data_IF_545489074123
#
_entry.id   IF_545489074123
#
_cell.length_a   1.000
_cell.length_b   1.000
_cell.length_c   1.000
_cell.angle_alpha   90.00
_cell.angle_beta   90.00
_cell.angle_gamma   90.00
#
_symmetry.space_group_name_H-M   'P 1'
#
loop_
_entity.id
_entity.type
_entity.pdbx_description
1 polymer ?
#
# COMPACT_ATOMS: atom_id res chain seq x y z
N UNK A 1 -12.53 15.90 13.73
CA UNK A 1 -11.64 15.66 12.09
C UNK A 1 -12.41 14.31 11.48
N UNK A 2 -12.39 14.52 10.25
CA UNK A 2 -12.98 13.74 9.32
C UNK A 2 -12.15 12.58 9.48
N UNK A 3 -12.54 10.75 9.01
CA UNK A 3 -11.10 10.30 8.78
C UNK A 3 -11.13 9.88 7.10
N UNK A 4 -10.02 9.42 6.57
CA UNK A 4 -9.87 9.59 5.13
C UNK A 4 -9.52 7.51 5.16
N UNK A 5 -10.04 6.81 4.46
CA UNK A 5 -9.71 5.81 3.44
C UNK A 5 -8.57 5.35 2.61
N UNK A 6 -7.50 5.11 2.96
CA UNK A 6 -6.38 4.76 1.32
C UNK A 6 -6.64 3.23 1.53
N UNK A 7 -6.17 2.43 0.06
CA UNK A 7 -6.69 1.66 -0.21
C UNK A 7 -5.10 0.63 -0.76
N UNK A 8 -4.22 0.42 -0.27
CA UNK A 8 -2.96 -0.10 -1.28
C UNK A 8 -2.21 -1.63 -0.61
N UNK A 9 -1.72 -1.96 -1.92
CA UNK A 9 -1.45 -3.49 -1.72
C UNK A 9 0.35 -3.29 -0.63
N UNK A 10 1.01 -2.00 -1.13
CA UNK A 10 2.13 -1.48 -0.24
C UNK A 10 3.14 -2.81 -0.51
N UNK A 11 3.78 -2.94 -1.45
CA UNK A 11 4.54 -3.71 -1.82
C UNK A 11 6.20 -3.26 -3.16
N UNK A 12 6.84 -2.81 -2.06
CA UNK A 12 6.79 -2.32 -0.73
C UNK A 12 6.04 -0.47 -0.30
N UNK A 13 6.36 -0.43 0.63
CA UNK A 13 5.99 1.23 1.28
C UNK A 13 7.11 1.70 0.47
N UNK A 14 6.66 2.53 -0.77
CA UNK A 14 7.68 3.37 -1.36
C UNK A 14 7.38 5.17 -1.39
N UNK A 15 8.23 6.25 -1.73
CA UNK A 15 7.92 7.61 -1.76
C UNK A 15 6.67 7.96 -2.34
N UNK A 16 6.19 7.59 -3.26
CA UNK A 16 4.84 7.80 -3.99
C UNK A 16 3.49 7.57 -2.98
N UNK A 17 3.58 6.29 -2.44
CA UNK A 17 2.67 6.46 -1.12
C UNK A 17 2.99 7.60 0.03
N UNK A 18 3.97 7.57 0.09
CA UNK A 18 4.49 8.73 1.30
C UNK A 18 3.65 9.97 1.03
N UNK A 19 3.67 10.31 -0.04
CA UNK A 19 2.94 11.48 -0.53
C UNK A 19 1.90 11.10 -0.68
N UNK A 20 1.13 10.44 -0.93
CA UNK A 20 -0.15 10.13 -0.40
C UNK A 20 -0.71 10.24 0.95
N UNK A 21 0.34 9.41 2.13
CA UNK A 21 -0.01 9.42 3.14
C UNK A 21 -0.20 10.86 3.84
N UNK A 22 1.15 11.61 3.53
CA UNK A 22 1.31 12.76 4.23
C UNK A 22 0.88 13.91 4.06
N UNK A 23 0.13 13.71 2.73
CA UNK A 23 -1.05 14.87 2.16
C UNK A 23 -2.13 14.53 2.86
N UNK A 24 -2.76 13.23 2.82
CA UNK A 24 -4.05 12.76 3.70
C UNK A 24 -3.84 13.44 5.10
N UNK A 25 -2.99 12.93 5.71
CA UNK A 25 -2.46 13.28 7.32
C UNK A 25 -2.85 14.65 7.48
N UNK A 26 -2.70 16.04 6.34
CA UNK A 26 -2.60 17.11 6.97
C UNK A 26 -3.72 17.71 6.67
N UNK A 27 -5.13 17.22 6.50
CA UNK A 27 -6.59 17.33 6.69
C UNK A 27 -7.28 16.03 7.22
N UNK A 28 -6.91 14.70 7.31
CA UNK A 28 -8.11 13.45 7.83
C UNK A 28 -7.19 12.69 9.02
N UNK A 29 -7.96 12.32 9.59
CA UNK A 29 -7.11 10.77 11.03
C UNK A 29 -7.07 9.66 9.37
N UNK A 30 -6.22 8.76 9.19
CA UNK A 30 -5.94 7.92 8.06
C UNK A 30 -6.43 6.34 8.54
N UNK A 31 -6.74 5.76 7.96
CA UNK A 31 -7.03 4.20 7.90
C UNK A 31 -6.13 3.93 6.54
N UNK A 32 -5.35 3.47 6.42
CA UNK A 32 -4.95 2.41 5.50
C UNK A 32 -5.19 0.79 5.67
N UNK A 33 -6.50 0.70 4.54
CA UNK A 33 -6.25 -0.93 4.34
C UNK A 33 -5.18 -1.63 3.26
N UNK A 34 -4.19 -2.97 3.69
CA UNK A 34 -3.34 -3.30 3.11
C UNK A 34 -4.54 -4.18 2.69
N UNK A 35 -4.22 -4.25 0.94
CA UNK A 35 -4.73 -5.38 0.30
C UNK A 35 -3.93 -6.57 -0.17
N UNK A 36 -4.79 -7.70 -0.58
CA UNK A 36 -3.84 -8.76 -0.90
C UNK A 36 -3.02 -9.46 0.22
N UNK A 37 -3.93 -9.71 1.29
CA UNK A 37 -2.85 -10.10 2.75
C UNK A 37 -2.55 -11.41 2.99
N UNK A 38 -3.23 -11.82 2.16
CA UNK A 38 -3.43 -13.35 1.97
C UNK A 38 -2.61 -14.03 0.63
N UNK A 39 -1.29 -13.29 -0.04
CA UNK A 39 -0.73 -13.45 -1.18
C UNK A 39 1.03 -13.39 -0.99
N UNK A 40 1.30 -14.66 -1.43
CA UNK A 40 2.80 -14.23 -0.97
C UNK A 40 3.32 -14.65 -2.29
N UNK A 41 4.06 -13.78 -3.14
CA UNK A 41 4.16 -14.59 -4.81
C UNK A 41 5.09 -13.36 -5.27
N UNK A 42 5.40 -13.41 -6.31
CA UNK A 42 6.72 -12.17 -7.16
C UNK A 42 5.71 -11.35 -7.26
N UNK A 43 4.12 -10.69 -7.33
CA UNK A 43 3.68 -9.73 -7.49
C UNK A 43 3.65 -9.12 -5.62
N UNK A 44 3.79 -10.01 -4.71
CA UNK A 44 3.41 -9.30 -3.46
C UNK A 44 4.44 -10.33 -2.33
N UNK A 45 5.85 -10.12 -2.88
CA UNK A 45 6.70 -10.54 -1.48
C UNK A 45 6.49 -10.17 -0.41
N UNK A 46 6.26 -9.41 0.31
CA UNK A 46 5.68 -8.95 1.86
C UNK A 46 4.75 -9.51 2.28
N UNK A 47 4.79 -10.12 3.32
CA UNK A 47 3.24 -10.54 4.08
C UNK A 47 2.84 -9.59 4.87
N UNK A 48 1.15 -9.21 5.34
CA UNK A 48 0.75 -8.65 5.86
C UNK A 48 1.64 -7.73 7.11
N UNK A 49 1.64 -8.52 7.91
CA UNK A 49 2.47 -8.03 8.98
C UNK A 49 3.83 -7.07 8.44
N UNK A 50 4.79 -7.70 7.56
CA UNK A 50 5.93 -7.16 7.10
C UNK A 50 5.44 -5.82 6.66
N UNK A 51 4.51 -5.55 6.00
CA UNK A 51 3.69 -4.14 5.13
C UNK A 51 3.26 -3.63 6.01
N UNK A 52 2.57 -3.61 7.15
CA UNK A 52 2.21 -2.97 8.72
C UNK A 52 3.86 -2.36 8.91
N UNK A 53 4.70 -3.23 9.20
CA UNK A 53 5.91 -2.61 9.62
C UNK A 53 6.15 -1.78 9.18
N UNK A 54 6.10 -1.59 7.73
CA UNK A 54 6.93 -0.83 7.01
C UNK A 54 6.13 0.39 7.01
N UNK A 55 4.68 0.39 7.43
CA UNK A 55 4.20 1.75 7.88
C UNK A 55 4.36 2.16 9.78
N UNK A 56 4.59 1.43 10.18
CA UNK A 56 5.03 1.93 11.64
C UNK A 56 5.81 2.66 11.51
N UNK A 57 7.19 2.12 10.81
CA UNK A 57 8.68 2.47 10.76
C UNK A 57 7.87 4.12 10.37
N UNK A 58 7.65 4.48 9.62
CA UNK A 58 7.39 5.39 9.18
C UNK A 58 6.79 6.33 9.34
N UNK A 59 5.49 6.07 10.38
CA UNK A 59 4.23 6.63 11.48
C UNK A 59 4.39 6.59 12.28
N UNK A 60 4.81 5.40 13.10
CA UNK A 60 4.16 5.21 14.64
C UNK A 60 2.99 4.38 14.04
N UNK A 61 2.12 4.88 15.14
CA UNK A 61 0.78 4.15 15.57
C UNK A 61 0.17 5.42 15.45
N UNK A 62 0.39 6.46 14.79
CA UNK A 62 -0.78 7.43 13.85
C UNK A 62 -1.96 7.33 12.80
N UNK A 63 -1.16 5.95 12.53
CA UNK A 63 -2.31 5.17 11.26
C UNK A 63 -2.89 3.88 11.74
N UNK A 64 -4.06 4.37 11.39
CA UNK A 64 -5.04 2.53 11.79
C UNK A 64 -4.95 2.10 10.82
N UNK A 65 -4.24 0.44 10.68
CA UNK A 65 -3.72 -0.46 9.38
C UNK A 65 -4.86 -1.50 9.67
N UNK A 66 -5.78 -1.73 8.68
CA UNK A 66 -6.00 -3.09 8.80
C UNK A 66 -6.21 -3.94 7.01
N UNK A 67 -6.27 -4.91 7.32
CA UNK A 67 -5.92 -5.58 6.60
C UNK A 67 -7.19 -6.69 5.74
N UNK A 68 -7.14 -6.33 4.28
CA UNK A 68 -7.78 -6.74 3.49
C UNK A 68 -7.10 -8.34 2.70
N UNK A 69 -8.26 -9.41 2.70
CA UNK A 69 -7.68 -10.55 1.97
C UNK A 69 -8.82 -10.46 0.22
N UNK A 70 -7.80 -11.08 -0.47
CA UNK A 70 -8.72 -10.72 -2.10
C UNK A 70 -10.06 -11.66 -1.71
N UNK A 71 -11.14 -11.33 -2.40
CA UNK A 71 -12.59 -12.10 -2.36
C UNK A 71 -12.69 -12.40 -3.54
N UNK A 72 -13.66 -13.11 -3.83
CA UNK A 72 -13.98 -13.91 -5.12
C UNK A 72 -14.73 -12.60 -5.98
N UNK A 73 -15.60 -11.68 -5.36
CA UNK A 73 -16.48 -10.55 -5.27
C UNK A 73 -15.84 -9.32 -4.90
N UNK A 74 -15.22 -8.03 -5.62
CA UNK A 74 -14.72 -7.24 -5.13
C UNK A 74 -15.49 -6.19 -4.22
N UNK A 75 -16.97 -6.62 -4.75
CA UNK A 75 -17.80 -5.80 -3.81
C UNK A 75 -17.96 -6.28 -2.15
N UNK A 76 -17.57 -7.50 -2.31
CA UNK A 76 -17.57 -8.53 -0.78
C UNK A 76 -16.45 -7.62 0.07
N UNK A 77 -15.44 -7.03 0.01
CA UNK A 77 -14.40 -6.37 0.71
C UNK A 77 -14.70 -4.74 0.83
N UNK A 78 -15.04 -3.89 -0.24
CA UNK A 78 -15.98 -3.35 0.01
C UNK A 78 -16.61 -3.07 1.18
N UNK A 79 -17.85 -4.02 0.95
CA UNK A 79 -18.90 -3.75 1.64
C UNK A 79 -18.49 -4.00 3.18
N UNK A 80 -17.79 -5.31 3.39
CA UNK A 80 -16.90 -5.24 4.94
C UNK A 80 -16.07 -3.92 5.52
N UNK A 81 -15.28 -3.45 4.76
CA UNK A 81 -14.61 -1.82 4.85
C UNK A 81 -15.96 -0.77 5.51
N UNK A 82 -17.41 -0.80 4.50
CA UNK A 82 -17.96 0.24 4.88
C UNK A 82 -18.96 -0.12 5.92
N UNK A 83 -18.60 -1.63 6.47
CA UNK A 83 -19.14 -2.19 7.86
C UNK A 83 -18.70 -1.72 8.60
N UNK A 84 -17.33 -2.43 8.88
CA UNK A 84 -16.74 -2.34 10.27
C UNK A 84 -15.59 -1.44 10.25
N UNK A 85 -15.54 -0.33 8.99
CA UNK A 85 -14.29 0.74 9.26
C UNK A 85 -15.57 2.16 9.02
N UNK A 86 -15.02 3.29 9.95
CA UNK A 86 -15.92 4.18 10.12
C UNK A 86 -15.00 5.45 9.36
N UNK A 87 -15.21 5.56 8.18
CA UNK A 87 -14.68 6.81 7.65
C UNK A 87 -15.55 7.52 6.31
N UNK A 88 -14.92 8.63 6.30
CA UNK A 88 -15.86 9.67 5.62
C UNK A 88 -15.62 9.84 3.97
N UNK A 89 -14.26 9.98 3.51
CA UNK A 89 -13.56 9.51 2.67
C UNK A 89 -12.62 8.77 1.93
N UNK A 90 -13.13 8.17 0.62
CA UNK A 90 -12.21 7.48 0.27
C UNK A 90 -10.64 8.14 -0.80
N UNK A 91 -9.70 7.81 -0.61
CA UNK A 91 -8.17 8.48 -1.49
C UNK A 91 -7.90 7.46 -2.18
N UNK A 92 -8.49 7.51 -3.80
CA UNK A 92 -7.94 7.05 -4.69
C UNK A 92 -7.86 7.63 -6.18
N UNK A 93 -6.80 7.34 -6.27
CA UNK A 93 -6.61 7.50 -8.17
C UNK A 93 -7.26 6.80 -8.89
N UNK A 94 -7.16 5.26 -8.56
CA UNK A 94 -7.75 4.13 -9.40
C UNK A 94 -8.64 3.94 -10.22
N UNK A 95 -9.40 4.16 -10.90
CA UNK A 95 -10.73 3.84 -11.58
C UNK A 95 -11.78 3.09 -11.00
N UNK A 96 -11.17 1.98 -11.15
CA UNK A 96 -11.75 0.54 -10.39
C UNK A 96 -12.10 0.75 -8.72
N UNK A 97 -11.26 1.30 -7.64
CA UNK A 97 -11.61 1.32 -6.43
C UNK A 97 -12.44 2.63 -6.59
N UNK A 98 -12.82 3.74 -8.05
CA UNK A 98 -13.79 4.74 -7.19
C UNK A 98 -15.08 4.11 -8.03
N UNK A 99 -15.05 3.41 -8.75
CA UNK A 99 -16.11 2.63 -9.21
C UNK A 99 -16.85 1.75 -8.79
N UNK A 100 -15.88 1.56 -7.42
CA UNK A 100 -16.07 0.67 -6.40
C UNK A 100 -16.76 1.41 -5.21
N UNK A 101 -16.64 2.17 -4.85
CA UNK A 101 -16.91 3.28 -3.78
C UNK A 101 -17.79 4.41 -4.16
N UNK A 102 -17.98 4.48 -5.41
CA UNK A 102 -18.66 5.99 -6.04
C UNK A 102 -20.50 6.43 -4.80
N UNK A 103 -20.86 5.16 -4.69
CA UNK A 103 -22.33 4.97 -4.24
C UNK A 103 -22.16 5.02 -2.58
N UNK A 104 -21.24 4.47 -2.52
CA UNK A 104 -21.19 4.16 -0.69
C UNK A 104 -20.27 5.03 0.12
N UNK A 105 -19.50 6.24 -1.01
CA UNK A 105 -18.60 7.31 0.14
C UNK A 105 -18.20 8.34 -0.96
N UNK A 106 -17.83 9.61 -0.39
CA UNK A 106 -16.81 10.30 -1.22
C UNK A 106 -15.78 9.81 -1.40
N UNK A 107 -15.24 10.10 -2.44
CA UNK A 107 -14.05 10.00 -3.64
C UNK A 107 -13.10 11.25 -3.39
N UNK A 108 -11.56 11.30 -3.05
CA UNK A 108 -10.98 12.26 -3.23
C UNK A 108 -9.52 11.78 -4.12
N UNK A 109 -9.30 12.19 -5.61
CA UNK A 109 -7.86 11.51 -6.01
C UNK A 109 -6.98 12.01 -5.42
N UNK A 110 -6.00 11.51 -5.07
CA UNK A 110 -4.86 12.34 -4.60
C UNK A 110 -4.00 12.71 -5.48
N UNK A 111 -2.62 13.70 -5.23
CA UNK A 111 -1.44 14.53 -6.29
C UNK A 111 -0.96 12.67 -6.52
N UNK A 112 -1.03 12.07 -7.36
CA UNK A 112 0.42 11.28 -8.07
C UNK A 112 1.52 12.20 -8.17
N UNK A 113 2.98 11.51 -7.37
CA UNK A 113 4.16 12.17 -8.33
C UNK A 113 5.04 11.17 -8.43
N UNK A 114 5.50 11.22 -9.98
CA UNK A 114 6.23 10.53 -10.51
C UNK A 114 6.12 9.15 -10.37
N UNK A 115 5.10 8.52 -11.06
CA UNK A 115 4.67 6.97 -11.43
C UNK A 115 5.54 6.49 -11.98
N UNK A 116 6.53 7.36 -12.49
CA UNK A 116 7.90 5.94 -13.38
C UNK A 116 8.60 5.97 -12.27
N UNK A 117 9.14 6.41 -11.71
CA UNK A 117 9.52 6.35 -10.52
C UNK A 117 9.26 5.33 -9.04
N UNK A 118 8.02 5.98 -8.66
CA UNK A 118 7.20 5.14 -7.84
C UNK A 118 6.31 4.39 -8.15
N UNK A 119 6.96 3.08 -8.20
CA UNK A 119 5.69 1.67 -8.11
C UNK A 119 6.43 1.11 -8.13
N UNK A 120 5.55 0.04 -7.08
CA UNK A 120 5.93 -0.87 -6.39
C UNK A 120 6.55 -2.44 -7.63
N UNK A 121 5.88 -2.49 -8.88
CA UNK A 121 6.50 -3.37 -9.31
C UNK A 121 7.87 -2.60 -9.95
N UNK A 122 8.00 -1.31 -10.58
CA UNK A 122 9.38 -0.93 -10.87
C UNK A 122 10.35 -0.92 -9.66
N UNK A 123 10.05 -0.86 -8.80
CA UNK A 123 10.78 -1.21 -7.50
C UNK A 123 11.57 -2.99 -7.36
N UNK A 124 10.31 -3.52 -7.67
CA UNK A 124 10.45 -5.21 -7.25
C UNK A 124 11.65 -5.52 -8.69
N UNK A 125 11.31 -5.08 -9.76
CA UNK A 125 11.70 -5.14 -11.02
C UNK A 125 13.60 -4.53 -10.37
N UNK A 126 13.87 -3.61 -10.48
CA UNK A 126 14.94 -3.07 -10.07
C UNK A 126 15.84 -3.92 -9.02
N UNK A 127 15.28 -3.94 -7.72
CA UNK A 127 15.68 -4.96 -6.94
C UNK A 127 16.22 -6.55 -8.13
N UNK A 128 15.33 -7.21 -8.15
CA UNK A 128 15.54 -8.15 -9.05
C UNK A 128 16.97 -8.09 -10.28
N UNK A 129 16.63 -7.14 -10.65
CA UNK A 129 17.90 -6.66 -11.48
C UNK A 129 19.05 -6.35 -11.11
N UNK A 130 19.17 -6.37 -9.54
CA UNK A 130 19.99 -5.37 -8.88
C UNK A 130 20.97 -4.46 -9.10
N UNK A 131 19.60 -3.53 -9.72
CA UNK A 131 19.49 -2.07 -10.12
C UNK A 131 19.65 -1.24 -8.64
N UNK A 132 19.88 0.48 -8.83
CA UNK A 132 19.09 0.96 -8.01
C UNK A 132 17.98 1.52 -7.45
N UNK A 133 17.53 0.58 -6.38
CA UNK A 133 15.97 1.04 -5.75
C UNK A 133 15.39 2.00 -4.41
N UNK A 134 16.97 2.35 -3.47
CA UNK A 134 17.26 1.96 -2.30
C UNK A 134 16.30 3.70 -2.26
N UNK A 135 16.54 4.53 -3.62
CA UNK A 135 16.52 6.08 -3.42
C UNK A 135 14.83 5.68 -3.62
N UNK A 136 14.29 5.43 -3.90
CA UNK A 136 12.40 5.26 -4.20
C UNK A 136 11.80 4.45 -3.03
N UNK A 137 12.35 4.16 -2.30
CA UNK A 137 12.13 3.66 -0.72
C UNK A 137 12.41 4.79 0.62
N UNK A 138 11.28 5.25 1.63
CA UNK A 138 11.89 5.93 2.36
C UNK A 138 13.18 4.79 3.25
N UNK A 139 14.33 5.18 3.66
CA UNK A 139 15.60 4.97 4.15
C UNK A 139 15.45 3.75 5.14
N UNK A 140 13.91 3.71 6.09
CA UNK A 140 13.88 3.19 7.19
C UNK A 140 13.43 1.80 6.47
N UNK A 141 12.75 2.08 5.30
CA UNK A 141 11.76 0.74 4.62
C UNK A 141 13.19 0.25 3.29
N UNK A 142 14.06 0.44 3.37
CA UNK A 142 15.31 0.34 2.68
C UNK A 142 16.28 -0.85 3.82
N UNK A 143 16.27 -0.20 5.04
CA UNK A 143 17.16 -0.76 5.56
C UNK A 143 15.92 -2.37 6.56
N UNK A 144 14.86 -2.30 6.58
CA UNK A 144 13.90 -3.02 6.61
C UNK A 144 14.06 -4.36 5.44
N UNK A 145 13.65 -4.12 4.57
CA UNK A 145 14.01 -4.69 3.12
C UNK A 145 15.28 -5.86 3.44
N UNK A 146 15.98 -4.85 3.88
CA UNK A 146 17.12 -5.69 3.90
C UNK A 146 17.41 -6.85 5.18
N UNK A 147 16.89 -6.32 6.09
CA UNK A 147 16.67 -6.43 7.74
C UNK A 147 16.17 -8.05 7.61
N UNK A 148 15.16 -8.32 6.77
CA UNK A 148 13.93 -9.33 6.49
C UNK A 148 14.30 -9.93 5.44
N UNK A 149 15.44 -9.82 4.61
CA UNK A 149 15.80 -10.41 3.39
C UNK A 149 15.05 -10.43 2.40
N UNK A 150 14.23 -9.67 2.37
CA UNK A 150 13.15 -9.41 1.02
C UNK A 150 13.61 -9.15 -0.10
N UNK A 151 15.14 -8.65 -0.39
CA UNK A 151 15.63 -8.81 -1.80
C UNK A 151 15.84 -10.51 -2.17
N UNK A 152 16.51 -11.00 -1.43
CA UNK A 152 16.49 -12.60 -2.10
C UNK A 152 14.98 -13.52 -1.75
N UNK A 153 14.32 -12.88 -1.42
CA UNK A 153 12.84 -13.47 -1.43
C UNK A 153 12.30 -12.74 -2.56
N UNK A 154 12.29 -12.04 -3.17
CA UNK A 154 11.99 -11.28 -4.67
C UNK A 154 12.69 -12.04 -5.32
N UNK A 155 14.04 -12.26 -5.53
CA UNK A 155 14.54 -12.70 -6.30
C UNK A 155 14.20 -14.35 -7.10
N UNK A 156 13.73 -15.07 -5.62
CA UNK A 156 13.59 -16.45 -5.53
C UNK A 156 12.18 -16.45 -5.82
N UNK A 157 11.26 -15.23 -5.35
CA UNK A 157 9.68 -15.73 -6.36
C UNK A 157 9.80 -14.97 -7.44
N UNK A 158 10.78 -14.01 -7.87
CA UNK A 158 10.37 -13.66 -9.38
C UNK A 158 10.94 -15.27 -10.29
N UNK A 159 11.34 -15.86 -10.18
CA UNK A 159 12.12 -16.80 -10.72
C UNK A 159 11.39 -18.26 -10.56
N UNK A 160 10.48 -18.26 -10.01
CA UNK A 160 9.28 -19.33 -9.97
C UNK A 160 8.36 -18.81 -10.88
N UNK A 161 8.25 -18.64 -11.85
CA UNK A 161 6.97 -18.13 -12.77
C UNK A 161 7.20 -18.49 -14.29
#
# INVERSE_FOLDING_TARGET
>A
MKTALFIARLQPLHKGHMTVIKTTMKKYKLIIAIAATNKLNSDNPFTFKERAEMVRLCFGDKIKIVGIHDMEHDKHWTNYLVKNERFDVVISGNPWIKKLFYKLKKIESPKFVNSEKYSGIKIRERIYHGKIWKDSVPPEIAKYIEKIDGINRIKLLSNVG
#
